data_IF_919641246016
#
_entry.id   IF_919641246016
#
_cell.length_a   1.000
_cell.length_b   1.000
_cell.length_c   1.000
_cell.angle_alpha   90.00
_cell.angle_beta   90.00
_cell.angle_gamma   90.00
#
_symmetry.space_group_name_H-M   'P 1'
#
loop_
_entity.id
_entity.type
_entity.pdbx_description
1 polymer ?
#
# COMPACT_ATOMS: atom_id res chain seq x y z
N UNK A 1 -17.43 42.13 89.46
CA UNK A 1 -17.59 43.55 89.62
C UNK A 1 -17.59 44.16 87.87
N UNK A 2 -18.73 44.75 87.62
CA UNK A 2 -18.16 45.58 86.23
C UNK A 2 -18.68 44.97 84.90
N UNK A 3 -19.53 44.59 84.51
CA UNK A 3 -20.22 44.03 83.19
C UNK A 3 -19.85 45.15 82.19
N UNK A 4 -19.22 44.92 80.88
CA UNK A 4 -19.57 45.97 79.78
C UNK A 4 -19.51 45.39 78.88
N UNK A 5 -21.26 45.66 78.25
CA UNK A 5 -21.75 44.86 76.67
C UNK A 5 -21.24 45.98 76.09
N UNK A 6 -20.51 45.29 74.84
CA UNK A 6 -20.26 46.21 73.19
C UNK A 6 -21.39 45.37 72.28
N UNK A 7 -22.32 46.12 71.92
CA UNK A 7 -23.16 45.68 70.61
C UNK A 7 -22.60 45.64 69.69
N UNK A 8 -22.63 44.48 68.30
CA UNK A 8 -21.79 44.32 66.99
C UNK A 8 -23.10 44.39 66.32
N UNK A 9 -23.08 45.22 65.60
CA UNK A 9 -24.18 45.97 64.36
C UNK A 9 -23.52 44.79 63.25
N UNK A 10 -24.94 43.67 63.23
CA UNK A 10 -25.11 43.09 61.81
C UNK A 10 -25.01 43.60 60.41
N UNK A 11 -24.03 44.44 59.55
CA UNK A 11 -24.04 44.53 58.44
C UNK A 11 -24.14 43.30 57.36
N UNK A 12 -25.30 43.34 56.76
CA UNK A 12 -25.60 42.24 55.60
C UNK A 12 -25.13 42.94 54.21
N UNK A 13 -23.87 42.53 53.51
CA UNK A 13 -23.41 42.92 52.49
C UNK A 13 -24.32 41.81 51.10
N UNK A 14 -25.47 42.26 50.62
CA UNK A 14 -25.85 41.69 49.14
C UNK A 14 -24.97 41.83 47.86
N UNK A 15 -24.10 40.26 48.20
CA UNK A 15 -23.19 41.06 46.40
C UNK A 15 -23.68 40.02 45.38
N UNK A 16 -24.44 41.17 44.50
CA UNK A 16 -25.68 40.80 43.68
C UNK A 16 -24.16 40.10 42.45
N UNK A 17 -24.58 38.87 42.24
CA UNK A 17 -23.76 38.09 41.41
C UNK A 17 -24.16 38.15 39.89
N UNK A 18 -23.69 39.12 38.83
CA UNK A 18 -24.03 39.37 37.46
C UNK A 18 -23.54 38.14 36.88
N UNK A 19 -24.38 37.40 36.59
CA UNK A 19 -23.84 36.14 35.89
C UNK A 19 -23.92 36.30 34.29
N UNK A 20 -22.90 37.01 33.74
CA UNK A 20 -23.14 37.43 32.46
C UNK A 20 -22.77 35.81 31.48
N UNK A 21 -23.69 35.52 30.99
CA UNK A 21 -23.61 34.33 29.77
C UNK A 21 -23.17 34.89 28.90
N UNK A 22 -21.72 34.63 28.33
CA UNK A 22 -21.30 35.10 26.81
C UNK A 22 -21.56 33.72 25.80
N UNK A 23 -22.44 34.44 25.03
CA UNK A 23 -23.00 33.44 24.32
C UNK A 23 -21.81 33.22 22.91
N UNK A 24 -21.02 32.35 23.43
CA UNK A 24 -20.12 31.97 22.11
C UNK A 24 -20.96 31.21 20.68
N UNK A 25 -21.13 32.61 20.17
CA UNK A 25 -21.54 32.32 18.77
C UNK A 25 -20.37 31.10 17.70
N UNK A 26 -21.04 29.70 17.77
CA UNK A 26 -20.00 28.75 17.35
C UNK A 26 -20.76 29.88 15.69
N UNK A 27 -19.57 30.23 14.84
CA UNK A 27 -19.72 30.19 13.33
C UNK A 27 -19.78 28.81 13.06
N UNK A 28 -20.74 28.39 11.82
CA UNK A 28 -20.49 27.36 11.15
C UNK A 28 -19.50 27.85 10.73
N UNK A 29 -18.73 26.53 10.81
CA UNK A 29 -17.48 25.50 9.56
C UNK A 29 -17.95 25.43 8.37
N UNK A 30 -17.43 26.36 7.65
CA UNK A 30 -18.20 26.28 6.12
C UNK A 30 -18.23 24.54 5.57
N UNK A 31 -18.69 24.09 5.43
CA UNK A 31 -18.93 22.38 5.05
C UNK A 31 -17.21 22.64 3.82
N UNK A 32 -16.37 21.69 4.17
CA UNK A 32 -15.70 21.34 3.28
C UNK A 32 -16.34 20.98 2.25
N UNK A 33 -16.48 21.51 0.92
CA UNK A 33 -16.82 20.99 -0.28
C UNK A 33 -15.82 19.85 -0.90
N UNK A 34 -16.28 18.85 -0.48
CA UNK A 34 -14.86 17.71 -1.00
C UNK A 34 -15.27 17.78 -2.30
N UNK A 35 -13.70 18.37 -3.47
CA UNK A 35 -13.48 18.38 -4.36
C UNK A 35 -14.22 16.97 -5.14
N UNK A 36 -14.45 16.91 -5.93
CA UNK A 36 -14.99 15.71 -7.00
C UNK A 36 -13.66 14.79 -7.16
N UNK A 37 -13.40 13.42 -7.35
CA UNK A 37 -12.24 12.85 -7.89
C UNK A 37 -12.91 12.50 -8.64
N UNK A 38 -11.92 12.41 -10.11
CA UNK A 38 -11.87 11.94 -11.32
C UNK A 38 -11.31 10.57 -11.08
N UNK A 39 -11.94 9.56 -11.64
CA UNK A 39 -11.27 8.24 -11.97
C UNK A 39 -11.18 8.05 -13.35
N UNK A 40 -9.78 7.83 -14.15
CA UNK A 40 -10.12 7.03 -15.37
C UNK A 40 -9.25 5.50 -14.74
N UNK A 41 -9.51 4.70 -15.75
CA UNK A 41 -8.85 3.54 -16.19
C UNK A 41 -8.56 3.15 -17.39
N UNK A 42 -7.51 2.56 -18.00
CA UNK A 42 -7.38 2.04 -18.82
C UNK A 42 -5.97 1.50 -19.22
N UNK A 43 -6.06 0.64 -20.47
CA UNK A 43 -4.78 0.12 -20.91
C UNK A 43 -3.65 0.34 -21.75
N UNK A 44 -2.45 0.35 -20.65
CA UNK A 44 -1.08 0.68 -21.71
C UNK A 44 -0.46 -0.46 -22.17
N UNK A 45 0.48 0.11 -23.78
CA UNK A 45 1.19 -1.17 -24.41
C UNK A 45 2.21 -0.57 -23.36
N UNK A 46 2.42 -2.50 -23.40
CA UNK A 46 4.02 -3.10 -22.50
C UNK A 46 5.29 -2.84 -23.66
N UNK A 47 6.43 -2.49 -23.15
CA UNK A 47 7.53 -2.61 -24.23
C UNK A 47 7.36 -4.54 -24.81
N UNK A 48 6.90 -5.36 -24.41
CA UNK A 48 6.68 -6.69 -25.13
C UNK A 48 5.63 -6.92 -25.59
N UNK A 49 5.25 -7.72 -26.96
CA UNK A 49 4.33 -7.81 -27.52
C UNK A 49 3.36 -8.58 -27.46
N UNK A 50 2.17 -8.01 -27.34
CA UNK A 50 0.84 -8.70 -27.27
C UNK A 50 0.57 -8.24 -25.47
N UNK A 51 1.57 -7.61 -24.51
CA UNK A 51 0.82 -7.68 -23.88
C UNK A 51 0.73 -6.03 -22.84
N UNK A 52 -0.62 -5.60 -22.79
CA UNK A 52 -0.93 -4.24 -22.50
C UNK A 52 -1.27 -4.71 -20.82
N UNK A 53 -0.83 -3.24 -20.31
CA UNK A 53 -0.85 -3.34 -19.00
C UNK A 53 -1.90 -2.20 -18.74
N UNK A 54 -2.96 -2.42 -17.33
CA UNK A 54 -4.17 -1.99 -16.79
C UNK A 54 -3.50 -0.82 -16.20
N UNK A 55 -3.59 0.66 -15.82
CA UNK A 55 -3.84 1.42 -15.04
C UNK A 55 -4.89 2.14 -14.57
N UNK A 56 -4.73 2.65 -13.62
CA UNK A 56 -5.85 3.49 -13.09
C UNK A 56 -5.45 4.94 -12.31
N UNK A 57 -5.97 6.07 -12.40
CA UNK A 57 -5.71 6.87 -12.07
C UNK A 57 -6.61 7.51 -11.17
N UNK A 58 -6.62 7.90 -10.05
CA UNK A 58 -7.42 9.27 -8.86
C UNK A 58 -6.81 10.28 -8.82
N UNK A 59 -7.43 11.63 -9.03
CA UNK A 59 -6.86 12.49 -8.77
C UNK A 59 -8.21 14.19 -8.61
N UNK A 60 -8.03 15.11 -7.70
CA UNK A 60 -9.08 16.18 -7.50
C UNK A 60 -8.96 16.77 -8.91
N UNK A 61 -10.13 16.54 -9.29
CA UNK A 61 -10.92 16.71 -10.39
C UNK A 61 -10.83 18.32 -10.84
N UNK A 62 -10.75 19.21 -9.93
CA UNK A 62 -10.05 20.82 -10.00
C UNK A 62 -8.89 20.84 -10.85
N UNK A 63 -7.80 19.82 -10.48
CA UNK A 63 -6.60 19.81 -10.74
C UNK A 63 -6.34 19.52 -12.00
N UNK A 64 -5.42 20.19 -12.65
CA UNK A 64 -5.06 19.93 -14.29
C UNK A 64 -3.58 19.42 -14.21
N UNK A 65 -2.74 20.10 -13.18
CA UNK A 65 -1.54 19.88 -13.79
C UNK A 65 -1.04 19.16 -12.66
N UNK A 66 -0.05 18.42 -12.00
CA UNK A 66 0.40 18.02 -10.83
C UNK A 66 1.77 17.55 -11.19
N UNK A 67 2.82 18.33 -9.79
CA UNK A 67 4.13 18.46 -10.25
C UNK A 67 4.65 17.21 -9.95
N UNK A 68 5.68 16.95 -9.76
CA UNK A 68 6.50 15.34 -9.57
C UNK A 68 6.33 15.05 -7.79
N UNK A 69 6.22 16.10 -7.13
CA UNK A 69 6.16 15.57 -5.80
C UNK A 69 4.69 15.49 -5.38
N UNK A 70 3.95 15.87 -6.35
CA UNK A 70 2.20 15.42 -6.22
C UNK A 70 1.86 13.99 -7.14
N UNK A 71 2.84 13.53 -7.67
CA UNK A 71 2.30 12.26 -8.53
C UNK A 71 2.91 11.29 -7.61
N UNK A 72 2.18 10.16 -7.09
CA UNK A 72 2.77 8.76 -7.01
C UNK A 72 2.21 7.58 -7.39
N UNK A 73 3.22 6.32 -8.22
CA UNK A 73 2.58 5.24 -8.98
C UNK A 73 2.33 4.05 -7.54
N UNK A 74 1.45 3.20 -7.67
CA UNK A 74 1.67 2.21 -6.37
C UNK A 74 1.46 0.71 -7.26
N UNK A 75 2.46 -0.19 -6.88
CA UNK A 75 2.46 -1.16 -7.34
C UNK A 75 2.34 -2.89 -6.28
N UNK A 76 1.13 -3.90 -7.07
CA UNK A 76 1.47 -4.57 -5.66
C UNK A 76 2.00 -5.96 -5.66
N UNK A 77 1.44 -6.71 -4.54
CA UNK A 77 1.80 -7.57 -4.20
C UNK A 77 1.77 -8.76 -4.88
N UNK A 78 2.23 -10.51 -4.32
CA UNK A 78 1.95 -11.35 -5.34
C UNK A 78 1.14 -12.24 -5.57
N UNK A 79 -0.12 -11.91 -4.80
CA UNK A 79 -1.14 -13.06 -4.81
C UNK A 79 -2.28 -11.86 -5.37
N UNK A 80 -2.60 -10.61 -5.08
CA UNK A 80 -3.74 -9.46 -5.36
C UNK A 80 -2.95 -9.00 -6.12
N UNK A 81 -4.47 -7.63 -7.05
CA UNK A 81 -4.22 -6.87 -8.10
C UNK A 81 -4.31 -5.66 -7.08
N UNK A 82 -3.54 -5.05 -8.04
CA UNK A 82 -3.86 -3.41 -6.97
C UNK A 82 -5.41 -3.17 -6.97
N UNK A 83 -6.11 -2.89 -7.70
CA UNK A 83 -7.59 -2.85 -7.07
C UNK A 83 -8.11 -3.43 -6.03
N UNK A 84 -7.90 -4.91 -6.22
CA UNK A 84 -8.15 -5.57 -4.78
C UNK A 84 -7.42 -4.78 -3.31
N UNK A 85 -7.05 -4.38 -3.79
CA UNK A 85 -5.98 -3.72 -2.05
C UNK A 85 -5.49 -2.28 -1.82
N UNK A 86 -5.18 -1.41 -2.91
CA UNK A 86 -5.07 0.10 -2.58
C UNK A 86 -5.95 0.33 -2.82
N UNK A 87 -7.25 0.32 -3.84
CA UNK A 87 -8.33 0.93 -4.55
C UNK A 87 -9.34 0.20 -3.93
N UNK A 88 -9.68 -0.33 -3.01
CA UNK A 88 -10.67 -1.56 -2.31
C UNK A 88 -11.68 0.07 -1.42
N UNK A 89 -12.81 0.33 -1.49
CA UNK A 89 -13.76 0.80 -0.68
C UNK A 89 -14.02 0.04 0.38
N UNK A 90 -13.63 0.38 1.32
CA UNK A 90 -14.11 0.28 2.64
C UNK A 90 -14.35 0.75 3.55
N UNK A 91 -15.73 0.44 4.21
CA UNK A 91 -16.30 1.95 5.47
C UNK A 91 -16.24 3.32 4.53
N UNK A 92 -16.65 3.19 3.49
CA UNK A 92 -16.93 4.05 2.20
C UNK A 92 -15.49 5.13 1.28
N UNK A 93 -14.56 4.65 1.99
CA UNK A 93 -13.11 5.02 1.65
C UNK A 93 -11.72 3.71 1.05
N UNK A 94 -11.15 3.95 -0.30
CA UNK A 94 -9.95 3.46 -0.69
C UNK A 94 -8.92 3.75 0.08
N UNK A 95 -7.45 3.52 0.23
CA UNK A 95 -6.08 4.08 0.24
C UNK A 95 -5.94 5.03 -1.13
N UNK A 96 -6.09 4.38 -2.26
CA UNK A 96 -6.01 5.51 -3.40
C UNK A 96 -7.19 6.52 -3.29
N UNK A 97 -8.41 6.90 -2.50
CA UNK A 97 -9.46 7.77 -2.27
C UNK A 97 -8.53 8.70 -1.71
N UNK A 98 -8.12 8.44 -0.03
CA UNK A 98 -7.46 8.85 0.75
C UNK A 98 -6.52 9.90 0.03
N UNK A 99 -5.36 9.52 -0.64
CA UNK A 99 -4.21 10.00 -1.71
C UNK A 99 -4.79 11.00 -2.23
N UNK A 100 -6.08 10.89 -2.94
CA UNK A 100 -6.27 11.21 -3.82
C UNK A 100 -7.35 12.92 -3.36
N UNK A 101 -7.89 12.87 -2.00
CA UNK A 101 -8.68 13.81 -1.35
C UNK A 101 -7.36 14.12 -1.20
N UNK A 102 -6.11 14.05 -0.54
CA UNK A 102 -4.98 15.11 -0.04
C UNK A 102 -4.43 16.04 -1.34
N UNK A 103 -5.27 15.70 -2.36
CA UNK A 103 -4.02 16.54 -3.38
C UNK A 103 -3.16 15.54 -4.35
N UNK A 104 -3.02 14.37 -4.33
CA UNK A 104 -2.09 14.16 -5.26
C UNK A 104 -2.87 13.09 -6.09
N UNK A 105 -2.29 13.32 -7.24
CA UNK A 105 -2.21 12.36 -8.51
C UNK A 105 -1.64 10.81 -8.85
N UNK A 106 -3.08 10.18 -8.00
CA UNK A 106 -2.39 8.82 -7.66
C UNK A 106 -3.05 7.60 -8.90
N UNK A 107 -1.85 6.65 -9.34
CA UNK A 107 -1.69 5.89 -9.88
C UNK A 107 -0.98 4.75 -9.17
N UNK A 108 -2.34 3.60 -9.80
CA UNK A 108 -1.72 2.22 -9.82
C UNK A 108 -1.75 1.44 -11.40
N UNK A 109 -0.96 0.45 -10.72
CA UNK A 109 -0.78 -0.67 -12.47
C UNK A 109 -0.76 -1.79 -11.77
N UNK A 110 -1.44 -2.87 -12.62
CA UNK A 110 -1.82 -4.09 -12.37
C UNK A 110 -0.28 -4.72 -13.36
N UNK A 111 0.90 -5.73 -12.72
CA UNK A 111 1.61 -6.24 -13.63
C UNK A 111 0.98 -7.29 -14.23
N UNK A 112 1.63 -7.95 -15.85
CA UNK A 112 0.83 -8.80 -16.79
C UNK A 112 0.46 -10.33 -15.67
N UNK A 113 -0.67 -10.90 -16.23
CA UNK A 113 -1.02 -12.14 -15.07
C UNK A 113 -1.98 -11.36 -13.99
N UNK A 114 -1.79 -10.27 -13.44
CA UNK A 114 -2.69 -10.00 -12.98
C UNK A 114 -4.17 -8.89 -12.95
N UNK A 115 -4.90 -8.86 -12.32
CA UNK A 115 -6.29 -7.81 -12.32
C UNK A 115 -6.63 -7.50 -13.72
N UNK A 116 -6.73 -6.53 -14.50
CA UNK A 116 -7.07 -6.31 -16.00
C UNK A 116 -5.98 -6.03 -16.67
N UNK A 117 -4.95 -6.46 -16.67
CA UNK A 117 -3.57 -6.24 -17.42
C UNK A 117 -3.82 -7.82 -17.98
N UNK A 118 -3.17 -7.89 -19.44
CA UNK A 118 -3.32 -9.15 -20.43
C UNK A 118 -2.72 -10.49 -19.45
N UNK A 119 -3.57 -11.13 -19.61
CA UNK A 119 -3.10 -12.93 -19.11
C UNK A 119 -2.22 -13.01 -20.02
N UNK A 120 -0.86 -13.67 -19.84
CA UNK A 120 0.05 -14.13 -20.64
C UNK A 120 -1.11 -15.65 -21.36
N UNK A 121 -0.03 -15.93 -22.24
CA UNK A 121 -1.15 -17.32 -22.86
C UNK A 121 -0.64 -18.34 -22.15
N UNK A 122 0.30 -18.93 -21.27
CA UNK A 122 0.47 -19.21 -20.33
C UNK A 122 -0.37 -19.95 -19.15
N UNK A 123 -1.49 -18.85 -19.00
CA UNK A 123 -1.93 -19.03 -17.77
C UNK A 123 -3.93 -19.53 -18.51
N UNK A 124 -3.48 -19.58 -20.00
CA UNK A 124 -5.07 -20.41 -20.63
C UNK A 124 -4.49 -22.37 -20.62
N UNK A 125 -3.30 -22.61 -20.17
CA UNK A 125 -2.63 -24.04 -20.00
C UNK A 125 -2.85 -24.06 -18.90
N UNK A 126 -2.67 -25.41 -18.78
CA UNK A 126 -2.46 -25.62 -17.03
C UNK A 126 -1.01 -25.03 -16.41
N UNK A 127 -0.99 -25.23 -15.65
CA UNK A 127 0.08 -24.20 -14.70
C UNK A 127 1.26 -25.25 -14.76
N UNK A 128 1.20 -26.48 -14.53
CA UNK A 128 2.55 -27.17 -15.08
C UNK A 128 3.18 -27.44 -16.50
N UNK A 129 2.67 -26.96 -16.99
CA UNK A 129 2.91 -26.78 -18.90
C UNK A 129 4.04 -25.92 -19.23
N UNK A 130 4.36 -25.39 -18.30
CA UNK A 130 4.87 -23.69 -18.81
C UNK A 130 5.73 -22.82 -17.48
N UNK A 131 6.84 -22.35 -17.84
CA UNK A 131 7.64 -22.35 -16.77
C UNK A 131 6.91 -20.92 -15.94
N UNK A 132 7.73 -20.28 -14.58
CA UNK A 132 6.92 -19.09 -14.37
C UNK A 132 6.59 -17.81 -14.79
N UNK A 133 5.49 -17.44 -14.93
CA UNK A 133 5.20 -16.01 -15.63
C UNK A 133 5.73 -15.20 -14.78
N UNK A 134 5.67 -14.11 -15.40
CA UNK A 134 6.24 -12.76 -14.26
C UNK A 134 7.54 -13.10 -13.44
N UNK A 135 8.61 -13.46 -13.76
CA UNK A 135 9.80 -13.31 -12.64
C UNK A 135 10.35 -12.22 -12.46
N UNK A 136 10.90 -11.54 -11.66
CA UNK A 136 11.42 -10.26 -11.41
C UNK A 136 11.49 -9.54 -12.54
N UNK A 137 12.64 -9.64 -13.14
CA UNK A 137 12.74 -8.82 -14.56
C UNK A 137 11.51 -8.68 -15.50
N UNK A 138 11.18 -9.85 -15.75
CA UNK A 138 9.98 -9.67 -16.57
C UNK A 138 9.08 -8.36 -16.10
N UNK A 139 8.74 -8.45 -14.81
CA UNK A 139 7.51 -7.48 -14.13
C UNK A 139 8.45 -6.22 -13.93
N UNK A 140 9.83 -6.04 -13.73
CA UNK A 140 10.13 -5.06 -13.99
C UNK A 140 10.23 -4.54 -15.12
N UNK A 141 9.67 -4.90 -16.17
CA UNK A 141 9.43 -4.02 -17.44
C UNK A 141 8.57 -3.54 -17.75
N UNK A 142 6.83 -3.99 -16.71
CA UNK A 142 5.84 -3.71 -16.74
C UNK A 142 5.91 -2.65 -16.12
N UNK A 143 6.58 -2.25 -14.41
CA UNK A 143 6.86 -1.38 -14.06
C UNK A 143 7.52 -0.23 -14.43
N UNK A 144 8.59 0.09 -15.37
CA UNK A 144 9.51 0.72 -16.14
C UNK A 144 8.36 1.17 -17.08
N UNK A 145 7.81 0.47 -18.33
CA UNK A 145 6.27 0.79 -18.60
C UNK A 145 5.71 1.75 -17.88
N UNK A 146 4.77 1.62 -16.81
CA UNK A 146 4.07 2.39 -16.28
C UNK A 146 4.44 3.69 -15.76
N UNK A 147 6.03 3.52 -15.17
CA UNK A 147 6.54 4.90 -14.73
C UNK A 147 6.51 5.73 -15.83
N UNK A 148 7.30 5.21 -16.65
CA UNK A 148 7.59 6.13 -18.18
C UNK A 148 6.60 6.82 -19.12
N UNK A 149 5.51 5.88 -18.85
CA UNK A 149 3.71 6.46 -19.10
C UNK A 149 3.61 7.44 -18.43
N UNK A 150 3.84 7.79 -16.88
CA UNK A 150 3.05 8.75 -16.43
C UNK A 150 4.23 9.32 -16.32
N UNK A 151 5.31 9.21 -16.40
CA UNK A 151 6.51 11.01 -16.53
C UNK A 151 5.95 12.01 -17.59
N UNK A 152 5.85 10.69 -18.89
CA UNK A 152 5.05 11.31 -20.04
C UNK A 152 3.99 12.16 -19.88
N UNK A 153 2.80 11.53 -19.41
CA UNK A 153 1.59 12.29 -19.41
C UNK A 153 1.47 13.46 -18.30
N UNK A 154 2.43 13.22 -17.71
CA UNK A 154 2.36 14.74 -16.68
C UNK A 154 3.76 15.66 -16.95
N UNK A 155 4.56 15.39 -17.97
CA UNK A 155 5.52 16.07 -18.99
C UNK A 155 6.32 16.33 -16.83
N UNK A 156 6.72 15.28 -16.47
CA UNK A 156 7.45 15.45 -14.94
C UNK A 156 8.40 14.71 -15.43
N UNK A 157 10.13 14.65 -14.54
CA UNK A 157 10.82 13.57 -14.55
C UNK A 157 11.34 12.83 -13.66
N UNK A 158 10.18 12.92 -12.30
CA UNK A 158 10.30 11.72 -11.32
C UNK A 158 8.68 11.67 -10.87
N UNK A 159 8.81 10.85 -10.42
CA UNK A 159 7.49 10.41 -9.24
C UNK A 159 8.06 10.12 -8.12
N UNK A 160 6.98 9.86 -6.87
CA UNK A 160 6.94 8.95 -6.12
C UNK A 160 6.43 7.71 -6.28
N UNK A 161 7.29 6.67 -5.61
CA UNK A 161 6.51 4.81 -5.66
C UNK A 161 5.74 4.64 -4.11
N UNK A 162 5.32 3.45 -4.23
CA UNK A 162 4.69 2.83 -2.87
C UNK A 162 4.72 1.59 -3.83
N UNK A 163 5.31 0.90 -3.16
CA UNK A 163 5.76 -0.93 -3.39
C UNK A 163 4.72 -1.97 -2.05
N UNK A 164 4.17 -2.44 -2.54
CA UNK A 164 3.49 -3.55 -1.14
C UNK A 164 4.06 -5.30 -1.54
N UNK A 165 5.01 -5.53 -0.86
CA UNK A 165 5.21 -6.79 -0.78
C UNK A 165 6.42 -6.92 -1.95
N UNK A 166 6.09 -8.16 -3.27
CA UNK A 166 6.67 -7.94 -4.21
C UNK A 166 6.82 -6.93 -4.91
N UNK A 167 5.66 -6.02 -4.86
CA UNK A 167 5.73 -4.57 -4.93
C UNK A 167 7.10 -3.91 -4.91
N UNK A 168 7.10 -3.59 -3.56
CA UNK A 168 8.11 -3.75 -2.84
C UNK A 168 9.50 -4.02 -3.29
N UNK A 169 9.78 -4.79 -3.58
CA UNK A 169 11.24 -5.19 -4.33
C UNK A 169 11.49 -4.48 -6.08
N UNK A 170 9.92 -4.80 -6.81
CA UNK A 170 9.95 -4.07 -7.96
C UNK A 170 10.35 -2.53 -8.14
N UNK A 171 9.72 -1.65 -6.79
CA UNK A 171 10.03 -0.18 -6.96
C UNK A 171 11.19 0.08 -6.19
N UNK A 172 11.63 -1.00 -5.18
CA UNK A 172 13.04 -0.49 -4.78
C UNK A 172 14.15 -1.10 -6.08
N UNK A 173 13.58 -2.00 -6.79
CA UNK A 173 14.85 -2.50 -8.14
C UNK A 173 14.94 -1.22 -8.91
N UNK A 174 13.48 -0.53 -9.13
CA UNK A 174 13.15 0.50 -10.06
C UNK A 174 14.34 1.95 -9.41
N UNK A 175 13.89 2.33 -8.17
CA UNK A 175 14.56 3.04 -7.99
C UNK A 175 16.26 3.37 -7.46
N UNK A 176 16.54 1.62 -7.50
CA UNK A 176 18.38 1.88 -7.27
C UNK A 176 18.80 1.55 -8.78
N UNK A 177 18.05 1.20 -9.85
CA UNK A 177 18.51 1.20 -11.21
C UNK A 177 17.89 2.89 -12.14
N UNK A 178 17.50 3.55 -11.47
CA UNK A 178 17.27 4.40 -11.98
C UNK A 178 16.86 5.81 -10.99
N UNK A 179 17.75 6.34 -10.14
CA UNK A 179 17.90 7.02 -8.70
C UNK A 179 17.13 8.58 -9.24
N UNK A 180 17.30 8.84 -10.15
CA UNK A 180 17.47 10.46 -10.58
C UNK A 180 15.49 10.66 -10.83
N UNK A 181 14.57 9.30 -11.31
CA UNK A 181 13.75 9.65 -11.88
C UNK A 181 12.39 9.06 -10.43
N UNK A 182 12.85 8.74 -9.33
CA UNK A 182 12.17 8.51 -8.15
C UNK A 182 12.64 10.15 -6.76
N UNK A 183 10.87 10.53 -6.91
CA UNK A 183 10.86 11.78 -5.80
C UNK A 183 10.66 10.86 -4.53
N UNK A 184 9.95 10.04 -4.07
CA UNK A 184 10.16 9.48 -2.62
C UNK A 184 9.45 8.52 -3.01
N UNK A 185 10.78 6.96 -2.00
CA UNK A 185 10.00 5.63 -1.95
C UNK A 185 9.55 5.48 -1.18
N UNK A 186 8.15 4.44 -0.87
CA UNK A 186 7.50 3.50 0.17
C UNK A 186 7.73 2.37 -0.37
N UNK A 187 8.35 1.80 0.51
CA UNK A 187 8.75 0.06 1.06
C UNK A 187 7.78 -0.18 1.95
N UNK A 188 6.70 -1.17 1.65
CA UNK A 188 5.62 -1.07 2.70
C UNK A 188 5.35 -3.06 2.53
N UNK A 189 5.88 -3.61 3.11
CA UNK A 189 6.28 -4.68 3.94
C UNK A 189 7.27 -5.60 2.76
N UNK A 190 7.97 -4.82 2.62
CA UNK A 190 9.48 -5.28 1.78
C UNK A 190 10.02 -7.00 1.96
N UNK A 191 9.72 -7.90 1.01
CA UNK A 191 10.62 -9.06 1.13
C UNK A 191 12.22 -8.47 0.90
N UNK A 192 12.82 -9.43 1.70
CA UNK A 192 14.76 -9.38 1.38
C UNK A 192 14.93 -10.59 1.24
N UNK A 193 16.58 -10.80 1.60
CA UNK A 193 17.66 -11.78 1.72
C UNK A 193 16.38 -13.03 3.15
N UNK A 194 16.61 -14.12 3.20
CA UNK A 194 16.41 -14.58 4.17
C UNK A 194 17.33 -15.31 4.82
N UNK A 195 17.72 -15.38 5.88
CA UNK A 195 19.07 -16.34 6.48
C UNK A 195 18.59 -17.67 6.61
N UNK A 196 17.46 -18.12 6.46
CA UNK A 196 17.04 -19.49 5.84
C UNK A 196 16.62 -20.13 4.58
N UNK A 197 17.79 -20.63 3.89
CA UNK A 197 16.94 -21.29 3.01
C UNK A 197 15.63 -22.09 3.27
N UNK A 198 14.21 -21.90 2.76
CA UNK A 198 13.16 -22.50 2.49
C UNK A 198 13.55 -24.19 2.38
N UNK A 199 13.00 -24.79 2.86
CA UNK A 199 13.46 -26.47 2.89
C UNK A 199 13.14 -26.67 1.29
N UNK A 200 14.00 -27.08 0.22
CA UNK A 200 14.65 -27.01 -1.06
C UNK A 200 13.62 -28.46 -1.53
N UNK A 201 12.48 -27.44 -2.37
CA UNK A 201 11.75 -28.21 -2.87
C UNK A 201 12.60 -27.90 -4.41
N UNK A 202 12.61 -29.27 -4.70
CA UNK A 202 13.78 -29.28 -6.44
C UNK A 202 11.90 -29.80 -7.57
N UNK A 203 11.06 -29.56 -6.77
CA UNK A 203 9.52 -29.48 -7.53
C UNK A 203 9.92 -28.13 -9.20
N UNK A 204 9.17 -28.44 -9.88
CA UNK A 204 9.42 -27.64 -11.11
C UNK A 204 8.14 -26.39 -10.55
N UNK A 205 8.70 -25.35 -10.55
CA UNK A 205 8.09 -24.22 -10.19
C UNK A 205 6.87 -24.00 -11.45
N UNK A 206 5.31 -24.02 -11.14
CA UNK A 206 4.33 -24.11 -12.08
C UNK A 206 4.22 -22.42 -12.61
N UNK A 207 4.04 -23.10 -13.94
CA UNK A 207 3.36 -21.05 -14.62
C UNK A 207 2.73 -19.79 -13.86
N UNK A 208 1.76 -20.39 -12.81
CA UNK A 208 0.86 -19.56 -12.39
C UNK A 208 0.54 -20.68 -11.11
N UNK A 209 0.00 -19.37 -9.82
CA UNK A 209 -0.45 -20.33 -8.54
C UNK A 209 -2.19 -19.78 -8.62
N UNK A 210 -2.77 -21.08 -7.98
CA UNK A 210 -4.26 -20.75 -7.96
C UNK A 210 -4.14 -20.52 -5.93
N UNK A 211 -5.19 -19.78 -5.87
CA UNK A 211 -6.17 -19.56 -4.27
C UNK A 211 -7.06 -19.44 -4.27
N UNK A 212 -7.94 -20.45 -3.06
CA UNK A 212 -8.94 -19.38 -2.76
C UNK A 212 -8.40 -18.21 -2.25
N UNK A 213 -10.07 -17.40 -2.11
CA UNK A 213 -9.60 -16.41 -1.31
C UNK A 213 -9.25 -16.69 0.41
N UNK A 214 -10.16 -17.88 0.67
CA UNK A 214 -9.63 -18.43 2.22
C UNK A 214 -8.06 -18.58 2.44
N UNK A 215 -7.52 -19.25 1.71
CA UNK A 215 -6.27 -19.74 1.30
C UNK A 215 -5.24 -18.34 1.67
N UNK A 216 -5.36 -17.48 0.44
CA UNK A 216 -4.99 -16.32 0.34
C UNK A 216 -5.32 -15.32 1.81
N UNK A 217 -6.20 -15.35 2.27
CA UNK A 217 -6.25 -14.29 3.50
C UNK A 217 -5.57 -15.38 4.62
N UNK A 218 -5.54 -16.60 4.82
CA UNK A 218 -4.99 -17.30 5.54
C UNK A 218 -3.61 -17.01 5.83
N UNK A 219 -2.95 -16.75 4.50
CA UNK A 219 -1.28 -16.79 4.48
C UNK A 219 -1.33 -15.19 4.82
N UNK A 220 -1.96 -14.31 4.28
CA UNK A 220 -1.56 -12.89 4.45
C UNK A 220 -1.67 -12.71 5.71
N UNK A 221 -2.67 -13.09 6.59
CA UNK A 221 -2.87 -12.46 8.16
C UNK A 221 -2.15 -14.11 8.76
N UNK A 222 -1.17 -15.00 8.20
CA UNK A 222 -0.37 -15.73 9.16
C UNK A 222 0.34 -14.93 9.75
N UNK A 223 0.52 -15.31 11.34
CA UNK A 223 0.90 -14.19 12.59
C UNK A 223 0.09 -13.33 13.36
N UNK A 224 -1.11 -13.60 12.81
CA UNK A 224 -1.88 -13.31 13.52
C UNK A 224 -2.75 -13.91 14.81
N UNK A 225 -2.62 -13.46 15.93
CA UNK A 225 -3.57 -14.24 16.95
C UNK A 225 -4.47 -14.56 16.61
N UNK A 226 -5.22 -16.01 16.21
CA UNK A 226 -6.42 -16.26 16.04
C UNK A 226 -7.48 -15.20 16.75
N UNK A 227 -7.53 -15.18 17.25
CA UNK A 227 -8.89 -14.04 18.32
C UNK A 227 -8.69 -12.55 17.88
N UNK A 228 -7.80 -12.50 17.02
CA UNK A 228 -7.77 -11.07 16.55
C UNK A 228 -8.42 -10.81 15.07
N UNK A 229 -7.85 -11.58 14.01
CA UNK A 229 -8.08 -12.04 12.72
C UNK A 229 -9.42 -11.73 12.39
N UNK A 230 -10.32 -11.90 12.88
CA UNK A 230 -11.83 -11.19 12.38
C UNK A 230 -12.03 -9.72 13.28
N UNK A 231 -11.74 -9.58 14.73
CA UNK A 231 -11.29 -7.91 14.57
C UNK A 231 -10.67 -7.32 13.79
N UNK A 232 -9.43 -7.52 13.29
CA UNK A 232 -8.69 -6.43 12.26
C UNK A 232 -9.51 -6.84 11.35
N UNK A 233 -10.25 -8.04 10.83
CA UNK A 233 -10.58 -8.07 9.26
C UNK A 233 -11.96 -8.45 8.88
N UNK A 234 -13.02 -7.46 9.86
CA UNK A 234 -14.26 -8.14 9.74
C UNK A 234 -15.03 -8.95 8.43
N UNK A 235 -15.88 -9.46 8.84
CA UNK A 235 -16.94 -10.35 7.69
C UNK A 235 -17.12 -9.77 6.33
N UNK A 236 -17.57 -8.71 6.65
CA UNK A 236 -18.02 -7.75 5.98
C UNK A 236 -16.95 -7.20 4.38
N UNK A 237 -16.23 -7.20 5.74
CA UNK A 237 -14.52 -6.46 4.79
C UNK A 237 -13.87 -7.45 4.09
N UNK A 238 -13.77 -9.10 4.81
CA UNK A 238 -13.09 -9.98 4.05
C UNK A 238 -13.79 -10.44 2.73
N UNK A 239 -15.22 -10.17 2.67
CA UNK A 239 -16.40 -10.67 1.94
C UNK A 239 -16.58 -10.11 0.75
N UNK A 240 -16.65 -8.25 0.96
CA UNK A 240 -15.75 -7.67 0.17
C UNK A 240 -15.17 -7.64 -0.47
N UNK A 241 -13.33 -7.99 0.07
CA UNK A 241 -12.48 -8.18 -0.47
C UNK A 241 -12.37 -9.28 -1.21
N UNK A 242 -13.18 -10.43 -0.91
CA UNK A 242 -13.21 -11.86 -1.41
C UNK A 242 -13.87 -11.48 -3.07
N UNK A 243 -15.05 -10.68 -3.13
CA UNK A 243 -15.69 -10.46 -4.46
C UNK A 243 -14.72 -9.59 -4.88
N UNK A 244 -14.26 -8.58 -4.58
CA UNK A 244 -13.26 -8.42 -5.83
C UNK A 244 -12.26 -8.79 -5.93
N UNK A 245 -11.56 -9.72 -5.17
CA UNK A 245 -10.50 -10.58 -6.06
C UNK A 245 -10.84 -11.39 -6.66
N UNK A 246 -12.11 -12.37 -7.08
CA UNK A 246 -12.33 -13.01 -7.76
C UNK A 246 -12.70 -12.26 -9.16
N UNK A 247 -13.42 -10.95 -9.11
CA UNK A 247 -14.28 -10.21 -10.05
C UNK A 247 -12.73 -10.16 -10.89
N UNK A 248 -11.39 -10.03 -10.35
CA UNK A 248 -10.27 -10.10 -11.15
C UNK A 248 -9.97 -11.04 -12.05
N UNK A 249 -10.18 -12.19 -11.76
CA UNK A 249 -9.90 -13.49 -12.52
C UNK A 249 -11.26 -14.12 -12.67
N UNK A 250 -12.03 -13.67 -13.80
CA UNK A 250 -13.00 -14.88 -14.35
C UNK A 250 -13.11 -16.23 -14.53
N UNK A 251 -11.61 -16.32 -14.93
CA UNK A 251 -11.75 -18.35 -15.06
C UNK A 251 -11.02 -18.80 -14.26
N UNK A 252 -10.44 -17.84 -13.32
CA UNK A 252 -10.60 -18.94 -12.00
C UNK A 252 -11.71 -19.12 -11.10
N UNK A 253 -12.51 -17.57 -11.03
CA UNK A 253 -13.59 -17.73 -10.55
C UNK A 253 -14.71 -18.42 -10.43
N UNK A 254 -14.53 -19.22 -12.27
CA UNK A 254 -15.44 -20.19 -12.89
C UNK A 254 -15.05 -21.75 -12.36
N UNK A 255 -14.13 -21.50 -11.31
CA UNK A 255 -13.68 -23.29 -10.69
C UNK A 255 -14.49 -23.37 -10.03
N UNK A 256 -14.30 -24.88 -9.14
CA UNK A 256 -15.11 -25.53 -8.00
C UNK A 256 -13.93 -26.09 -7.12
N UNK A 257 -13.54 -25.33 -6.19
CA UNK A 257 -13.92 -24.06 -5.48
C UNK A 257 -13.49 -22.78 -6.49
N UNK A 258 -13.96 -22.04 -6.19
CA UNK A 258 -13.23 -20.51 -7.25
C UNK A 258 -12.05 -20.21 -6.54
N UNK A 259 -10.56 -20.00 -7.55
CA UNK A 259 -9.71 -19.45 -7.41
C UNK A 259 -9.57 -17.97 -7.86
N UNK A 260 -8.14 -17.68 -7.57
CA UNK A 260 -7.41 -16.33 -8.17
C UNK A 260 -6.31 -16.91 -8.46
N UNK A 261 -6.01 -16.83 -9.76
CA UNK A 261 -4.49 -17.31 -10.61
C UNK A 261 -4.17 -15.82 -10.74
N UNK A 262 -2.21 -16.43 -9.66
CA UNK A 262 -1.51 -15.66 -10.06
C UNK A 262 -0.17 -15.69 -10.27
N UNK A 263 0.60 -15.25 -11.36
CA UNK A 263 2.05 -15.65 -11.74
C UNK A 263 3.00 -16.20 -10.65
N UNK A 264 3.42 -16.97 -10.84
CA UNK A 264 4.70 -17.75 -9.64
C UNK A 264 6.03 -17.16 -10.46
N UNK A 265 6.29 -16.65 -11.03
CA UNK A 265 7.50 -15.51 -10.88
C UNK A 265 7.89 -15.25 -9.74
N UNK A 266 7.17 -14.61 -8.82
CA UNK A 266 7.49 -14.30 -7.33
C UNK A 266 8.21 -15.91 -6.47
N UNK A 267 8.11 -16.58 -7.16
CA UNK A 267 8.19 -18.31 -6.40
C UNK A 267 9.78 -18.53 -6.75
N UNK A 268 10.16 -18.06 -7.97
CA UNK A 268 11.06 -18.24 -8.83
C UNK A 268 12.04 -17.32 -8.09
N UNK A 269 11.62 -15.99 -8.18
CA UNK A 269 12.77 -15.33 -7.47
C UNK A 269 12.71 -15.23 -5.96
N UNK A 270 11.88 -16.06 -5.12
CA UNK A 270 12.24 -16.41 -4.31
C UNK A 270 13.37 -17.71 -3.66
N UNK A 271 13.14 -18.50 -4.86
CA UNK A 271 14.02 -19.72 -4.75
C UNK A 271 15.88 -19.30 -5.30
N UNK A 272 15.26 -18.08 -6.51
CA UNK A 272 16.90 -18.18 -6.88
C UNK A 272 17.33 -17.12 -5.86
N UNK A 273 17.17 -16.20 -5.83
CA UNK A 273 17.61 -14.56 -5.00
C UNK A 273 17.25 -14.98 -3.81
N UNK A 274 16.05 -14.90 -3.28
CA UNK A 274 16.34 -14.50 -1.67
C UNK A 274 16.97 -16.08 -0.84
N UNK A 275 16.26 -17.01 -0.99
CA UNK A 275 16.67 -18.48 -0.33
C UNK A 275 18.10 -18.15 -0.93
N UNK A 276 18.84 -18.18 -2.20
CA UNK A 276 20.23 -17.96 -2.36
C UNK A 276 21.21 -17.26 -1.76
N UNK A 277 20.48 -16.57 -0.96
CA UNK A 277 21.43 -15.33 0.02
C UNK A 277 21.37 -14.04 -0.86
N UNK A 278 21.09 -14.17 -2.45
CA UNK A 278 21.10 -12.76 -3.18
C UNK A 278 19.90 -11.93 -3.25
N UNK A 279 20.34 -10.64 -3.12
CA UNK A 279 19.22 -9.43 -3.14
C UNK A 279 18.75 -9.44 -4.27
N UNK A 280 17.71 -9.04 -4.93
CA UNK A 280 17.06 -8.83 -6.10
C UNK A 280 17.53 -7.36 -6.27
N UNK A 281 17.77 -6.37 -5.80
CA UNK A 281 18.77 -5.25 -6.27
C UNK A 281 19.37 -4.55 -4.83
N UNK A 282 20.13 -3.60 -5.10
CA UNK A 282 20.99 -3.11 -4.58
C UNK A 282 20.60 -1.94 -3.64
N UNK A 283 20.16 -1.53 -2.28
CA UNK A 283 19.73 -0.50 -1.65
C UNK A 283 20.71 0.55 -1.48
N UNK A 284 21.71 0.71 -1.57
CA UNK A 284 22.86 1.54 -1.51
C UNK A 284 22.65 2.36 -2.31
N UNK A 285 22.33 1.88 -3.84
CA UNK A 285 22.16 2.60 -4.79
C UNK A 285 20.84 3.65 -5.04
N UNK A 286 19.84 3.55 -4.04
CA UNK A 286 18.56 4.59 -3.41
C UNK A 286 19.24 5.78 -2.95
N UNK A 287 18.99 6.83 -4.21
CA UNK A 287 18.93 8.41 -3.08
C UNK A 287 17.96 9.09 -2.85
N UNK A 288 16.90 8.38 -2.98
CA UNK A 288 15.50 9.02 -2.82
C UNK A 288 15.25 8.66 -1.57
N UNK A 289 14.19 9.86 -0.45
CA UNK A 289 13.60 10.12 0.35
C UNK A 289 13.44 8.39 0.50
N UNK A 290 13.27 7.59 1.87
CA UNK A 290 12.47 6.26 1.58
C UNK A 290 11.92 5.95 3.22
N UNK A 291 11.10 5.61 2.76
CA UNK A 291 10.29 5.06 4.16
C UNK A 291 10.11 3.87 3.72
N UNK A 292 10.34 3.04 5.08
CA UNK A 292 9.79 1.37 5.37
C UNK A 292 9.04 1.25 5.96
N UNK A 293 7.92 0.85 5.71
CA UNK A 293 6.58 0.23 6.88
C UNK A 293 6.50 -0.96 6.60
N UNK A 294 6.19 -1.90 7.99
CA UNK A 294 6.31 -3.11 8.19
C UNK A 294 4.81 -3.43 9.22
N UNK A 295 4.67 -4.35 9.44
CA UNK A 295 3.08 -4.82 10.42
C UNK A 295 4.29 -5.99 11.47
N UNK A 296 3.79 -5.81 13.18
CA UNK A 296 4.49 -6.75 14.03
C UNK A 296 3.81 -8.12 13.56
N UNK A 297 2.87 -8.18 13.32
CA UNK A 297 2.28 -10.01 12.61
C UNK A 297 2.79 -10.02 11.84
N UNK A 298 3.42 -9.86 10.55
CA UNK A 298 3.68 -10.14 9.48
C UNK A 298 4.65 -11.30 9.12
N UNK A 299 4.02 -12.72 8.98
CA UNK A 299 4.89 -13.73 8.83
C UNK A 299 5.05 -13.90 7.46
N UNK A 300 4.78 -13.72 6.64
CA UNK A 300 5.10 -13.22 5.03
C UNK A 300 6.70 -12.65 4.73
N UNK A 301 6.44 -11.22 5.42
CA UNK A 301 7.57 -10.98 5.49
C UNK A 301 8.06 -10.10 6.86
N UNK A 302 8.47 -10.51 7.70
CA UNK A 302 8.85 -10.35 8.90
C UNK A 302 8.85 -9.12 9.07
N UNK A 303 9.11 -8.42 10.06
CA UNK A 303 9.55 -6.91 10.50
C UNK A 303 11.21 -7.02 10.37
N UNK A 304 11.91 -8.01 10.79
CA UNK A 304 13.32 -8.01 10.32
C UNK A 304 13.97 -8.06 8.90
N UNK A 305 13.10 -8.05 7.88
CA UNK A 305 13.51 -8.60 6.40
C UNK A 305 13.56 -6.91 6.27
N UNK A 306 12.47 -6.28 6.73
CA UNK A 306 12.30 -4.18 6.47
C UNK A 306 13.36 -3.97 7.46
N UNK A 307 14.11 -4.20 8.27
CA UNK A 307 14.66 -3.61 9.03
C UNK A 307 16.37 -4.00 8.15
N UNK A 308 16.49 -4.99 7.69
CA UNK A 308 17.83 -5.28 6.83
C UNK A 308 18.18 -4.45 5.98
N UNK A 309 16.49 -4.19 5.22
CA UNK A 309 16.73 -3.21 3.40
C UNK A 309 17.32 -1.85 4.44
N UNK A 310 16.36 -1.76 5.65
CA UNK A 310 16.65 0.02 6.41
C UNK A 310 18.11 0.32 6.78
N UNK A 311 18.70 -1.18 6.91
CA UNK A 311 20.32 -0.66 7.23
C UNK A 311 21.22 -0.47 5.75
N UNK A 312 20.65 -1.31 4.89
CA UNK A 312 21.26 -1.31 3.33
C UNK A 312 20.95 0.38 3.01
N UNK A 313 20.06 1.21 2.95
CA UNK A 313 19.95 2.59 2.25
C UNK A 313 20.48 3.79 2.86
N UNK A 314 22.00 3.25 2.08
CA UNK A 314 23.25 3.98 2.64
C UNK A 314 23.48 5.43 1.94
N UNK A 315 22.44 5.88 0.96
CA UNK A 315 22.57 6.91 0.17
C UNK A 315 21.02 7.67 -0.11
N UNK A 316 21.00 7.25 0.71
CA UNK A 316 19.23 7.71 0.57
C UNK A 316 19.35 9.24 1.33
N UNK A 317 18.62 9.95 0.90
CA UNK A 317 18.95 11.47 1.46
C UNK A 317 18.00 11.88 2.63
N UNK A 318 17.25 10.98 3.11
CA UNK A 318 16.27 10.83 4.54
C UNK A 318 16.36 9.08 4.29
N UNK A 319 15.54 8.64 5.46
CA UNK A 319 14.93 7.24 5.36
C UNK A 319 14.39 7.51 7.09
N UNK A 320 13.17 6.42 6.95
CA UNK A 320 12.32 6.36 8.03
C UNK A 320 12.25 5.12 7.97
N UNK A 321 11.95 4.11 8.94
CA UNK A 321 11.48 3.08 9.31
C UNK A 321 10.00 3.21 10.13
N UNK A 322 8.60 2.80 10.00
CA UNK A 322 7.84 2.48 10.63
C UNK A 322 7.26 1.03 10.88
N UNK A 323 7.04 0.58 12.34
CA UNK A 323 6.36 -1.11 12.74
C UNK A 323 5.22 -0.24 13.08
N UNK A 324 4.11 -1.16 12.31
CA UNK A 324 2.76 -0.89 12.69
C UNK A 324 1.99 -2.07 13.65
N UNK A 325 2.05 -1.68 14.84
CA UNK A 325 1.56 -2.47 15.70
C UNK A 325 0.11 -3.13 15.72
N UNK A 326 -0.22 -4.52 15.94
CA UNK A 326 -1.49 -5.20 16.28
C UNK A 326 -1.87 -5.22 14.54
N UNK A 327 -1.13 -5.56 13.38
CA UNK A 327 -1.30 -5.64 12.24
C UNK A 327 -0.59 -7.15 11.36
N UNK A 328 -1.09 -7.12 10.22
CA UNK A 328 -0.68 -8.31 9.43
C UNK A 328 -0.07 -7.72 8.08
N UNK A 329 0.45 -8.70 7.18
CA UNK A 329 0.76 -8.43 5.85
C UNK A 329 -0.30 -7.62 5.06
N UNK A 330 -1.55 -7.25 5.54
CA UNK A 330 -3.10 -7.10 4.61
C UNK A 330 -3.43 -5.56 5.69
N UNK A 331 -2.72 -4.89 6.38
CA UNK A 331 -2.68 -4.25 7.04
C UNK A 331 -3.56 -2.99 5.84
N UNK A 332 -3.41 -2.41 4.82
CA UNK A 332 -3.95 -1.50 4.42
C UNK A 332 -5.45 -2.20 4.07
N UNK A 333 -6.21 -2.99 4.68
CA UNK A 333 -7.59 -3.67 4.29
C UNK A 333 -8.05 -3.91 6.04
N UNK A 334 -7.68 -3.97 7.02
CA UNK A 334 -7.28 -4.08 8.23
C UNK A 334 -8.04 -2.67 8.78
N UNK A 335 -8.35 -3.07 10.08
CA UNK A 335 -9.14 -2.12 11.27
C UNK A 335 -8.16 -0.82 11.03
N UNK A 336 -7.26 -1.52 11.57
CA UNK A 336 -6.16 -0.13 11.83
C UNK A 336 -5.58 0.29 10.32
N UNK A 337 -5.98 0.16 9.25
CA UNK A 337 -5.68 0.60 7.89
C UNK A 337 -4.99 1.77 7.63
N UNK A 338 -6.12 3.03 8.80
CA UNK A 338 -5.66 4.56 9.14
C UNK A 338 -4.37 4.93 9.42
N UNK A 339 -3.49 3.81 10.12
CA UNK A 339 -2.45 4.38 10.82
C UNK A 339 -1.12 4.02 9.67
N UNK A 340 -1.23 2.92 8.21
CA UNK A 340 -0.42 3.01 7.02
C UNK A 340 -0.84 4.44 6.36
N UNK A 341 -2.19 4.53 6.04
CA UNK A 341 -2.68 5.84 5.41
C UNK A 341 -2.05 7.20 5.69
N UNK A 342 -2.02 7.48 7.13
CA UNK A 342 -1.73 8.37 7.76
C UNK A 342 -0.02 7.98 7.65
N UNK A 343 0.91 7.68 8.29
CA UNK A 343 2.33 7.21 7.98
C UNK A 343 3.05 7.37 6.53
N UNK A 344 2.55 6.99 5.21
CA UNK A 344 2.65 7.38 3.99
C UNK A 344 2.19 8.64 3.68
N UNK A 345 1.12 9.07 4.13
CA UNK A 345 0.42 10.47 3.86
C UNK A 345 1.80 11.63 4.24
N UNK A 346 2.03 11.55 5.95
CA UNK A 346 2.81 12.33 6.43
C UNK A 346 4.44 12.45 5.48
N UNK A 347 4.57 11.38 5.38
CA UNK A 347 5.91 11.26 4.62
C UNK A 347 6.19 11.64 3.36
N UNK A 348 5.10 11.20 2.45
CA UNK A 348 4.57 11.86 1.31
C UNK A 348 4.40 13.24 1.36
N UNK A 349 4.12 14.30 1.79
CA UNK A 349 3.89 15.60 2.18
C UNK A 349 4.65 16.17 2.75
N UNK A 350 6.27 15.74 3.41
CA UNK A 350 7.42 16.29 3.44
C UNK A 350 7.87 17.25 2.62
N UNK A 351 8.35 18.63 2.98
CA UNK A 351 8.99 19.24 2.12
C UNK A 351 10.00 18.80 1.54
N UNK A 352 10.86 18.65 0.52
CA UNK A 352 12.12 17.88 0.04
C UNK A 352 13.44 18.84 1.11
N UNK A 353 14.04 17.56 1.77
CA UNK A 353 15.05 18.34 2.36
C UNK A 353 16.63 19.34 1.26
#
# INVERSE_FOLDING_TARGET
>A
MITALVDIARGVIALALVSGILAVSARPVPAQTSTPIVVEGYLIPSGDAGIQLYVRNKRPGAVTTFPADRTVLYVHGSTQASETTFDLVLDGKSWMDNLAEHGWDVWLVDVRGYGQSTKPPEMERPAVDSPPIAPHVVAMRDVRTAVEHILAKRAVSRISLIGWSRGAALVGSYASENPTKVQRLVLYAPGWVRTSPPAGSSASIPAYQTWTTEQARARLQAGVPPEKQAVLLPSSWRDAWAAAALATDPVGAAQTPPVVRSPAGTIQDGRDYWSAGKPLYDPSRIIAPTLIVTAAWDDVNPPALGRAVFAKLTSAVTKRYVEIGDASHLVMLERNRLQLFREVQLFLDEPRP
#
